data_IF_246492575505
#
_entry.id   IF_246492575505
#
_cell.length_a   1.000
_cell.length_b   1.000
_cell.length_c   1.000
_cell.angle_alpha   90.00
_cell.angle_beta   90.00
_cell.angle_gamma   90.00
#
_symmetry.space_group_name_H-M   'P 1'
#
loop_
_entity.id
_entity.type
_entity.pdbx_description
1 polymer ?
#
# COMPACT_ATOMS: atom_id res chain seq x y z
N UNK A 1 -16.40 -24.18 33.38
CA UNK A 1 -16.19 -23.69 32.39
C UNK A 1 -16.52 -23.38 30.72
N UNK A 2 -16.37 -22.07 30.82
CA UNK A 2 -17.10 -21.80 29.27
C UNK A 2 -15.86 -21.60 28.68
N UNK A 3 -15.52 -22.32 27.73
CA UNK A 3 -14.23 -21.40 26.52
C UNK A 3 -14.57 -20.67 25.95
N UNK A 4 -13.83 -19.42 26.25
CA UNK A 4 -13.75 -18.14 25.62
C UNK A 4 -13.74 -18.26 23.78
N UNK A 5 -15.06 -18.54 23.27
CA UNK A 5 -15.01 -19.05 21.89
C UNK A 5 -15.46 -17.40 21.21
N UNK A 6 -14.83 -16.50 22.02
CA UNK A 6 -15.01 -15.17 21.35
C UNK A 6 -13.37 -13.63 21.21
N UNK A 7 -12.37 -15.07 21.95
CA UNK A 7 -11.37 -14.46 21.74
C UNK A 7 -10.91 -14.18 20.29
N UNK A 8 -11.56 -12.72 20.02
CA UNK A 8 -11.12 -11.97 18.47
C UNK A 8 -9.93 -12.17 18.51
N UNK A 9 -9.40 -12.72 17.12
CA UNK A 9 -7.77 -13.20 16.40
C UNK A 9 -7.55 -11.48 16.75
N UNK A 10 -6.45 -11.04 17.92
CA UNK A 10 -5.94 -9.87 17.99
C UNK A 10 -4.76 -9.81 16.71
N UNK A 11 -4.77 -9.35 15.64
CA UNK A 11 -3.75 -9.77 14.61
C UNK A 11 -2.93 -8.71 15.18
N UNK A 12 -1.68 -9.27 15.79
CA UNK A 12 -0.58 -8.45 16.28
C UNK A 12 0.07 -7.79 14.96
N UNK A 13 -0.10 -6.15 14.90
CA UNK A 13 0.67 -5.59 13.51
C UNK A 13 2.01 -6.10 13.75
N UNK A 14 2.65 -6.94 12.40
CA UNK A 14 4.09 -6.79 12.39
C UNK A 14 4.91 -5.44 12.07
N UNK A 15 6.22 -5.69 12.16
CA UNK A 15 7.50 -4.62 12.05
C UNK A 15 7.07 -3.93 10.76
N UNK A 16 6.47 -2.07 10.74
CA UNK A 16 6.65 -1.31 9.58
C UNK A 16 8.51 -1.39 9.15
N UNK A 17 8.07 -1.55 7.74
CA UNK A 17 9.20 -1.41 6.89
C UNK A 17 8.92 -0.72 5.46
N UNK A 18 10.35 -0.10 5.18
CA UNK A 18 10.05 0.90 4.14
C UNK A 18 9.52 0.03 2.89
N UNK A 19 8.45 0.55 1.86
CA UNK A 19 8.00 -0.28 0.94
C UNK A 19 8.89 0.52 -0.36
N UNK A 20 8.72 1.96 -0.14
CA UNK A 20 9.29 2.12 -1.15
C UNK A 20 9.80 4.00 -1.11
N UNK A 21 10.79 4.40 -1.42
CA UNK A 21 11.16 5.82 -1.00
C UNK A 21 11.43 6.71 -2.64
N UNK A 22 11.27 8.13 -2.04
CA UNK A 22 11.25 9.16 -3.05
C UNK A 22 11.19 8.45 -4.42
N UNK A 23 9.62 8.06 -4.30
CA UNK A 23 9.10 8.14 -5.56
C UNK A 23 8.41 9.20 -6.42
N UNK A 24 9.56 9.41 -7.60
CA UNK A 24 9.33 10.63 -8.51
C UNK A 24 8.85 10.63 -9.47
N UNK A 25 7.87 9.63 -10.13
CA UNK A 25 7.07 9.28 -10.90
C UNK A 25 6.31 8.40 -11.13
N UNK A 26 4.87 8.08 -11.73
CA UNK A 26 4.05 7.21 -11.77
C UNK A 26 4.58 5.90 -11.90
N UNK A 27 4.15 4.97 -11.63
CA UNK A 27 4.39 3.44 -12.42
C UNK A 27 4.28 3.30 -13.71
N UNK A 28 5.03 3.33 -14.61
CA UNK A 28 4.18 2.59 -15.81
C UNK A 28 4.16 1.29 -15.93
N UNK A 29 4.74 0.32 -15.18
CA UNK A 29 4.35 -1.59 -15.68
C UNK A 29 3.96 -2.06 -13.93
N UNK A 30 3.88 -2.81 -13.82
CA UNK A 30 3.80 -3.65 -12.48
C UNK A 30 4.64 -4.79 -12.78
N UNK A 31 5.32 -4.50 -11.00
CA UNK A 31 6.27 -5.48 -10.52
C UNK A 31 6.59 -6.69 -11.45
N UNK A 32 7.82 -7.15 -12.20
CA UNK A 32 8.11 -8.61 -12.86
C UNK A 32 7.85 -9.36 -11.80
N UNK A 33 7.63 -9.19 -10.50
CA UNK A 33 7.78 -10.75 -9.04
C UNK A 33 7.41 -10.33 -7.51
N UNK A 34 7.15 -10.91 -6.91
CA UNK A 34 7.17 -10.44 -5.52
C UNK A 34 8.10 -10.00 -4.92
N UNK A 35 9.63 -9.66 -5.22
CA UNK A 35 10.81 -9.54 -4.59
C UNK A 35 10.26 -7.63 -4.24
N UNK A 36 9.59 -7.10 -5.08
CA UNK A 36 9.32 -5.70 -5.17
C UNK A 36 8.43 -5.48 -4.11
N UNK A 37 7.93 -6.55 -3.66
CA UNK A 37 6.44 -5.86 -2.97
C UNK A 37 6.92 -6.39 -1.19
N UNK A 38 6.14 -5.89 -0.06
CA UNK A 38 5.63 -6.50 0.95
C UNK A 38 5.23 -7.86 1.12
N UNK A 39 6.03 -8.31 2.07
CA UNK A 39 5.14 -9.86 2.11
C UNK A 39 4.21 -9.44 3.20
N UNK A 40 2.98 -10.24 3.23
CA UNK A 40 2.05 -10.43 3.54
C UNK A 40 1.30 -11.77 4.06
N UNK A 41 2.62 -12.97 4.24
CA UNK A 41 2.20 -14.26 4.66
C UNK A 41 1.89 -14.16 6.19
N UNK A 42 0.63 -14.74 6.49
CA UNK A 42 0.31 -14.73 8.17
C UNK A 42 -0.67 -13.94 8.39
N UNK A 43 -0.62 -12.80 7.68
CA UNK A 43 -1.27 -11.18 7.73
C UNK A 43 -2.46 -11.01 6.93
N UNK A 44 -3.74 -10.98 7.69
CA UNK A 44 -5.21 -10.39 6.66
C UNK A 44 -4.70 -9.32 6.21
N UNK A 45 -4.26 -8.22 6.31
CA UNK A 45 -4.01 -6.90 5.60
C UNK A 45 -2.63 -6.53 5.70
N UNK A 46 -2.95 -5.73 4.73
CA UNK A 46 -1.35 -4.79 5.01
C UNK A 46 -1.94 -2.70 4.76
N UNK A 47 -1.11 -2.67 6.15
CA UNK A 47 -1.81 -0.89 5.64
C UNK A 47 -0.21 -0.36 5.14
N UNK A 48 -0.59 0.78 4.51
CA UNK A 48 0.52 1.28 3.56
C UNK A 48 0.29 2.60 4.09
N UNK A 49 1.36 3.82 5.09
CA UNK A 49 1.11 5.00 5.36
C UNK A 49 2.27 5.79 4.28
N UNK A 50 1.53 6.71 3.79
CA UNK A 50 1.83 7.13 2.39
C UNK A 50 2.10 8.44 2.79
N UNK A 51 3.45 8.96 2.71
CA UNK A 51 4.00 10.81 2.84
C UNK A 51 4.36 11.24 1.79
N UNK A 52 3.23 12.30 1.35
CA UNK A 52 3.77 13.02 0.27
C UNK A 52 4.25 14.38 0.74
N UNK A 53 4.65 14.79 2.10
CA UNK A 53 5.10 16.10 2.57
C UNK A 53 6.04 16.67 1.43
N UNK A 54 7.14 16.27 0.87
CA UNK A 54 8.30 16.19 -0.15
C UNK A 54 8.05 16.50 -1.01
N UNK A 55 6.51 16.40 -1.38
CA UNK A 55 5.85 16.95 -2.80
C UNK A 55 5.74 17.82 -3.44
N UNK A 56 5.69 18.78 -4.42
CA UNK A 56 5.56 20.10 -4.67
C UNK A 56 4.66 20.37 -5.23
N UNK A 57 3.27 21.30 -5.68
CA UNK A 57 2.37 21.23 -5.89
C UNK A 57 1.43 19.82 -6.64
N UNK A 58 1.57 19.05 -5.46
CA UNK A 58 0.63 17.97 -5.85
C UNK A 58 -0.30 18.15 -5.35
N UNK A 59 -1.74 18.01 -6.78
CA UNK A 59 -3.13 18.25 -6.46
C UNK A 59 -3.96 16.74 -7.40
N UNK A 60 -3.25 15.98 -7.60
CA UNK A 60 -3.62 14.43 -7.45
C UNK A 60 -2.61 13.21 -6.85
N UNK A 61 -2.98 12.27 -6.65
CA UNK A 61 -2.47 10.75 -6.46
C UNK A 61 -3.43 9.94 -6.68
N UNK A 62 -3.37 8.87 -7.78
CA UNK A 62 -3.92 7.23 -7.56
C UNK A 62 -2.98 6.26 -7.24
N UNK A 63 -3.28 5.85 -6.57
CA UNK A 63 -3.18 4.68 -5.50
C UNK A 63 -3.36 3.45 -6.53
N UNK A 64 -3.27 2.44 -6.48
CA UNK A 64 -3.29 1.06 -6.78
C UNK A 64 -2.83 0.03 -6.24
N UNK A 65 -3.40 -1.12 -5.10
CA UNK A 65 -2.69 -2.24 -4.31
C UNK A 65 -2.44 -3.19 -5.33
N UNK A 66 -1.73 -3.97 -5.41
CA UNK A 66 -1.50 -5.28 -6.26
C UNK A 66 -1.01 -6.22 -5.53
N UNK A 67 -1.91 -7.47 -5.89
CA UNK A 67 -1.61 -8.35 -5.13
C UNK A 67 -1.18 -9.89 -6.02
N UNK A 68 0.07 -10.42 -5.15
CA UNK A 68 0.67 -11.20 -5.90
C UNK A 68 -0.15 -12.44 -5.44
N UNK A 69 -0.28 -13.32 -6.89
CA UNK A 69 -0.63 -14.75 -6.93
C UNK A 69 0.71 -15.78 -7.69
N UNK A 70 0.95 -16.30 -6.91
CA UNK A 70 1.99 -17.44 -6.66
C UNK A 70 1.67 -18.44 -7.79
N UNK A 71 0.49 -18.69 -8.14
CA UNK A 71 -0.04 -20.11 -8.87
C UNK A 71 -0.03 -19.02 -10.47
N UNK A 72 -0.69 -18.25 -10.19
CA UNK A 72 -0.84 -17.60 -11.65
C UNK A 72 0.86 -16.54 -11.92
N UNK A 73 1.96 -16.67 -11.23
CA UNK A 73 3.46 -15.73 -10.90
C UNK A 73 2.99 -14.88 -12.02
N UNK A 74 1.74 -13.71 -11.50
CA UNK A 74 2.12 -12.19 -11.40
C UNK A 74 0.93 -11.46 -10.80
N UNK A 75 0.81 -10.27 -10.55
CA UNK A 75 0.16 -9.37 -10.27
C UNK A 75 -1.30 -9.38 -10.25
N UNK A 76 -2.14 -9.36 -9.52
CA UNK A 76 -3.38 -8.70 -9.81
C UNK A 76 -3.77 -7.52 -9.42
N UNK A 77 -4.57 -6.52 -9.92
CA UNK A 77 -4.58 -4.94 -9.60
C UNK A 77 -6.27 -4.88 -8.96
N UNK A 78 -5.65 -4.57 -7.71
CA UNK A 78 -6.71 -4.30 -6.85
C UNK A 78 -7.91 -2.28 -7.13
N UNK A 79 -8.49 -2.30 -6.17
CA UNK A 79 -8.97 -1.08 -6.43
C UNK A 79 -8.11 -0.02 -6.52
N UNK A 80 -8.66 1.01 -7.37
CA UNK A 80 -7.95 2.53 -7.37
C UNK A 80 -8.45 3.16 -6.41
N UNK A 81 -7.49 3.99 -5.31
CA UNK A 81 -7.43 4.86 -4.98
C UNK A 81 -6.85 6.46 -5.10
N UNK A 82 -8.23 7.30 -5.89
CA UNK A 82 -7.52 8.86 -6.37
C UNK A 82 -7.62 9.60 -5.04
N UNK A 83 -6.89 10.17 -4.59
CA UNK A 83 -6.57 11.25 -4.11
C UNK A 83 -6.77 12.58 -4.82
N UNK A 84 -7.47 13.20 -4.42
CA UNK A 84 -7.81 15.15 -4.89
C UNK A 84 -7.30 15.88 -4.18
N UNK A 85 -7.09 17.04 -4.38
CA UNK A 85 -5.90 18.54 -3.96
C UNK A 85 -6.94 18.70 -2.36
N UNK A 86 -7.81 18.20 -2.44
CA UNK A 86 -8.97 18.67 -0.79
C UNK A 86 -8.50 17.25 -0.33
N UNK A 87 -7.81 15.97 -0.38
CA UNK A 87 -7.30 15.16 0.28
C UNK A 87 -6.03 15.31 0.44
N UNK A 88 -5.06 16.00 0.07
CA UNK A 88 -4.09 15.83 0.45
C UNK A 88 -3.75 17.60 0.65
N UNK A 89 -4.04 18.75 0.70
CA UNK A 89 -3.83 19.81 1.35
C UNK A 89 -4.14 20.02 2.91
N UNK A 90 -4.97 19.00 3.29
CA UNK A 90 -4.99 19.06 4.75
C UNK A 90 -4.59 17.63 5.95
N UNK A 91 -3.63 16.93 4.66
CA UNK A 91 -3.05 15.59 5.45
C UNK A 91 -1.79 14.99 4.66
N UNK A 92 -0.75 15.15 5.14
CA UNK A 92 0.26 14.93 4.17
C UNK A 92 0.99 13.47 4.08
N UNK A 93 -0.11 13.01 4.93
CA UNK A 93 0.31 11.65 5.65
C UNK A 93 -0.71 10.86 5.40
N UNK A 94 -1.23 9.73 3.86
CA UNK A 94 -2.32 9.01 4.26
C UNK A 94 -2.01 7.72 4.13
N UNK A 95 -3.38 7.09 4.95
CA UNK A 95 -3.12 5.65 5.50
C UNK A 95 -4.09 5.06 4.54
N UNK A 96 -3.52 3.27 3.82
CA UNK A 96 -5.02 2.97 3.38
C UNK A 96 -4.00 1.25 4.00
N UNK A 97 -5.59 1.38 4.09
CA UNK A 97 -5.39 -0.66 4.49
C UNK A 97 -6.12 -1.12 3.59
N UNK A 98 -5.39 -2.84 2.81
CA UNK A 98 -4.99 -3.17 2.39
C UNK A 98 -5.67 -4.89 2.53
N UNK A 99 -6.59 -5.34 2.21
CA UNK A 99 -7.28 -6.69 2.30
C UNK A 99 -6.03 -7.42 1.32
N UNK A 100 -5.27 -8.79 2.11
CA UNK A 100 -4.74 -9.34 1.28
C UNK A 100 -4.96 -10.42 0.46
N UNK A 101 -5.98 -10.90 1.06
CA UNK A 101 -7.20 -11.81 0.35
C UNK A 101 -6.62 -13.25 -0.10
N UNK A 102 -4.83 -13.79 1.22
CA UNK A 102 -4.52 -15.07 0.85
C UNK A 102 -3.25 -14.41 -0.40
N UNK A 103 -3.10 -13.16 -0.24
CA UNK A 103 -1.74 -13.28 -1.43
C UNK A 103 -0.70 -13.18 -0.58
N UNK A 104 0.38 -13.30 -0.86
CA UNK A 104 1.70 -13.93 -0.68
C UNK A 104 2.54 -12.78 0.16
N UNK A 105 2.21 -11.72 -1.17
CA UNK A 105 3.15 -10.44 -0.94
C UNK A 105 1.97 -9.24 -1.67
N UNK A 106 2.08 -8.14 -1.17
CA UNK A 106 1.37 -6.57 -1.64
C UNK A 106 2.32 -5.59 -1.99
N UNK A 107 1.74 -4.98 -3.14
CA UNK A 107 2.84 -4.21 -3.84
C UNK A 107 1.88 -2.94 -3.76
N UNK A 108 1.99 -1.37 -3.18
CA UNK A 108 1.60 -0.29 -3.76
C UNK A 108 1.95 0.37 -4.41
N UNK A 109 1.43 0.41 -5.49
CA UNK A 109 1.61 1.31 -6.97
C UNK A 109 1.30 2.69 -7.25
N UNK A 110 2.16 3.34 -7.46
CA UNK A 110 1.38 4.83 -7.92
C UNK A 110 1.11 4.63 -9.44
N UNK A 111 -0.54 5.11 -9.09
CA UNK A 111 -0.85 4.58 -11.04
C UNK A 111 -0.98 6.03 -11.85
N UNK A 112 -0.77 6.79 -10.91
CA UNK A 112 -1.05 8.42 -11.82
C UNK A 112 -0.67 9.21 -10.81
N UNK A 113 0.23 10.21 -10.81
CA UNK A 113 0.07 11.58 -9.90
C UNK A 113 0.21 12.98 -10.96
N UNK A 114 -0.36 13.81 -10.42
CA UNK A 114 -0.03 15.33 -10.80
C UNK A 114 0.28 16.20 -9.78
N UNK A 115 1.73 16.81 -9.68
CA UNK A 115 2.60 17.74 -9.06
C UNK A 115 3.69 18.09 -10.01
N UNK A 116 4.26 19.62 -9.69
CA UNK A 116 5.25 20.31 -10.35
C UNK A 116 6.30 19.22 -10.10
N UNK A 117 6.89 18.39 -8.80
CA UNK A 117 7.74 17.84 -8.48
C UNK A 117 6.99 16.72 -8.11
N UNK A 118 7.01 15.53 -7.83
CA UNK A 118 6.48 14.01 -6.98
C UNK A 118 7.58 13.65 -6.46
N UNK A 119 7.48 13.77 -4.78
CA UNK A 119 8.19 12.99 -4.00
C UNK A 119 7.52 11.96 -3.02
N UNK A 120 6.95 10.83 -3.44
CA UNK A 120 6.37 10.14 -1.93
C UNK A 120 6.98 8.87 -1.69
N UNK A 121 6.68 8.53 -0.30
CA UNK A 121 7.87 7.49 0.75
C UNK A 121 6.78 6.80 1.12
N UNK A 122 6.71 5.71 1.33
CA UNK A 122 5.49 4.86 1.22
C UNK A 122 6.08 3.62 2.46
N UNK A 123 5.74 3.52 3.70
CA UNK A 123 5.99 2.87 4.75
C UNK A 123 4.85 2.01 4.56
N UNK A 124 5.29 0.53 5.23
CA UNK A 124 4.13 -0.85 5.01
C UNK A 124 4.09 -1.78 6.51
N UNK A 125 3.19 -2.25 6.75
CA UNK A 125 2.83 -2.47 7.74
C UNK A 125 1.85 -3.67 7.75
N UNK A 126 2.30 -4.98 7.92
CA UNK A 126 1.73 -6.46 7.96
C UNK A 126 0.90 -6.23 9.14
N UNK A 127 -0.86 -6.61 9.13
CA UNK A 127 -1.45 -6.88 9.99
C UNK A 127 -2.28 -7.82 10.18
#
# INVERSE_FOLDING_TARGET
>A
MIADRFQRACFKPGVAVVHRLAVAAPDTADPAGPGAAVSSLGYQRVRFDVDTSLSEGLTGLTLQPLLWNATAGRFFAGPKVALTSSDLDGCPAIYLDVETRGAEAVFLKVAAATATALAVDIYATPW
#
